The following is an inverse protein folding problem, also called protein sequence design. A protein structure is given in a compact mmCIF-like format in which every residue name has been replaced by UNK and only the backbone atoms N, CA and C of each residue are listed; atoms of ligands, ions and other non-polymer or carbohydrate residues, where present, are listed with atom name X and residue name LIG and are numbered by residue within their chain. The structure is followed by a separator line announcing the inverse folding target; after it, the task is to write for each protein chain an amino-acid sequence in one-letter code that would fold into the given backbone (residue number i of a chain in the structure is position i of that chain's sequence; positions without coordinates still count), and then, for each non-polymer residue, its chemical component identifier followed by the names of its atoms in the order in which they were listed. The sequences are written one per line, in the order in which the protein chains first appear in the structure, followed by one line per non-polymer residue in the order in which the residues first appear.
data_IF_022999508094
#
_entry.id   IF_022999508094
#
_cell.length_a   1.000
_cell.length_b   1.000
_cell.length_c   1.000
_cell.angle_alpha   90.00
_cell.angle_beta   90.00
_cell.angle_gamma   90.00
#
_symmetry.space_group_name_H-M   'P 1'
#
loop_
_entity.id
_entity.type
_entity.pdbx_description
1 polymer ?
#
# COMPACT_ATOMS: atom_id res chain seq x y z
N UNK A 1 -33.07 29.22 -5.21
CA UNK A 1 -33.06 27.86 -4.25
C UNK A 1 -32.90 26.33 -4.76
N UNK A 2 -31.58 26.33 -5.63
CA UNK A 2 -31.54 24.76 -6.37
C UNK A 2 -30.09 24.75 -5.75
N UNK A 3 -29.79 24.14 -5.70
CA UNK A 3 -28.13 23.92 -4.26
C UNK A 3 -28.29 22.57 -4.16
N UNK A 4 -27.20 21.61 -5.31
CA UNK A 4 -27.44 20.22 -5.38
C UNK A 4 -26.90 19.14 -6.36
N UNK A 5 -27.06 18.35 -6.97
CA UNK A 5 -25.04 18.07 -6.98
C UNK A 5 -25.05 17.69 -8.38
N UNK A 6 -23.43 17.20 -9.03
CA UNK A 6 -23.12 16.21 -10.12
C UNK A 6 -23.17 14.83 -9.52
N UNK A 7 -23.75 14.48 -9.44
CA UNK A 7 -23.61 12.77 -8.71
C UNK A 7 -23.62 11.72 -10.51
N UNK A 8 -22.48 11.62 -11.08
CA UNK A 8 -22.23 11.45 -12.25
C UNK A 8 -21.08 10.98 -12.65
N UNK A 9 -19.99 10.64 -11.60
CA UNK A 9 -19.29 10.08 -11.69
C UNK A 9 -19.29 8.42 -11.79
N UNK A 10 -19.25 7.83 -13.55
CA UNK A 10 -19.52 6.59 -13.20
C UNK A 10 -18.38 5.81 -12.76
N UNK A 11 -18.68 4.77 -11.82
CA UNK A 11 -18.15 3.50 -11.36
C UNK A 11 -17.49 2.92 -12.81
N UNK A 12 -16.67 3.24 -13.14
CA UNK A 12 -15.49 2.42 -14.00
C UNK A 12 -15.53 1.31 -13.34
N UNK A 13 -15.81 0.13 -12.89
CA UNK A 13 -15.34 -1.03 -12.64
C UNK A 13 -13.67 -1.01 -13.29
N UNK A 14 -12.75 -0.87 -12.32
CA UNK A 14 -11.54 -1.57 -13.05
C UNK A 14 -11.10 -3.35 -13.16
N UNK A 15 -11.35 -3.40 -14.29
CA UNK A 15 -11.11 -4.55 -14.82
C UNK A 15 -9.19 -4.51 -14.95
N UNK A 16 -8.56 -5.18 -14.58
CA UNK A 16 -7.67 -5.00 -14.59
C UNK A 16 -6.88 -5.96 -15.73
N UNK A 17 -6.46 -5.46 -17.06
CA UNK A 17 -6.23 -6.31 -18.26
C UNK A 17 -5.29 -7.22 -18.38
N UNK A 18 -5.51 -8.13 -18.79
CA UNK A 18 -4.00 -9.19 -18.85
C UNK A 18 -2.56 -8.46 -19.52
N UNK A 19 -1.84 -8.54 -18.67
CA UNK A 19 -1.23 -9.65 -18.08
C UNK A 19 -0.91 -9.28 -16.74
N UNK A 20 -1.62 -8.89 -15.73
CA UNK A 20 -1.80 -8.74 -13.92
C UNK A 20 -2.86 -9.58 -13.55
N UNK A 21 -2.84 -11.16 -13.80
CA UNK A 21 -3.71 -12.06 -13.21
C UNK A 21 -2.70 -12.12 -11.93
N UNK A 22 -3.52 -12.07 -11.17
CA UNK A 22 -3.09 -11.69 -9.57
C UNK A 22 -3.81 -12.68 -9.06
N UNK A 23 -3.03 -14.53 -9.76
CA UNK A 23 -3.49 -15.82 -9.52
C UNK A 23 -2.83 -15.85 -7.78
N UNK A 24 -3.94 -15.89 -6.94
CA UNK A 24 -3.33 -16.59 -5.56
C UNK A 24 -2.46 -16.81 -4.57
N UNK A 25 -2.61 -16.69 -2.97
CA UNK A 25 -2.91 -18.28 -2.52
C UNK A 25 -4.36 -17.95 -1.78
N UNK A 26 -5.41 -18.97 -1.85
CA UNK A 26 -6.32 -18.97 -0.78
C UNK A 26 -7.73 -18.21 -1.45
N UNK A 27 -8.70 -19.39 -1.90
CA UNK A 27 -10.35 -19.23 -2.31
C UNK A 27 -10.45 -17.96 -1.31
N UNK A 28 -10.56 -16.55 -1.58
CA UNK A 28 -11.37 -15.85 -0.74
C UNK A 28 -12.31 -15.52 -2.34
N UNK A 29 -13.87 -15.85 -1.80
CA UNK A 29 -15.39 -15.48 -2.92
C UNK A 29 -14.67 -14.49 -4.02
N UNK A 30 -14.14 -14.93 -5.19
CA UNK A 30 -13.75 -14.32 -6.21
C UNK A 30 -14.98 -13.44 -7.00
N UNK A 31 -15.75 -12.98 -6.13
CA UNK A 31 -16.71 -11.39 -6.24
C UNK A 31 -16.55 -10.40 -5.62
N UNK A 32 -15.45 -9.95 -4.95
CA UNK A 32 -15.53 -8.62 -4.03
C UNK A 32 -15.23 -7.83 -5.59
N UNK A 33 -16.26 -6.98 -5.73
CA UNK A 33 -16.07 -5.79 -6.32
C UNK A 33 -15.33 -4.46 -5.28
N UNK A 34 -14.31 -4.29 -5.62
CA UNK A 34 -13.40 -3.14 -4.91
C UNK A 34 -14.45 -1.89 -5.62
N UNK A 35 -14.69 -0.63 -4.82
CA UNK A 35 -14.59 0.55 -5.74
C UNK A 35 -13.56 1.34 -5.48
N UNK A 36 -13.07 2.01 -7.06
CA UNK A 36 -11.78 2.31 -7.80
C UNK A 36 -11.10 2.93 -6.42
N UNK A 37 -11.93 4.16 -5.69
CA UNK A 37 -11.52 4.97 -3.92
C UNK A 37 -11.10 4.34 -3.53
N UNK A 38 -11.56 2.46 -3.02
CA UNK A 38 -10.98 1.62 -1.80
C UNK A 38 -9.67 1.68 -2.29
N UNK A 39 -9.35 1.14 -3.77
CA UNK A 39 -8.41 0.47 -4.18
C UNK A 39 -7.24 1.95 -4.35
N UNK A 40 -7.69 3.30 -4.76
CA UNK A 40 -6.84 4.31 -4.39
C UNK A 40 -6.34 4.95 -3.60
N UNK A 41 -7.35 4.51 -2.29
CA UNK A 41 -7.09 4.88 -0.84
C UNK A 41 -6.08 3.37 0.09
N UNK A 42 -5.92 2.74 -0.31
CA UNK A 42 -5.17 1.26 0.05
C UNK A 42 -3.84 1.35 -0.75
N UNK A 43 -3.39 2.01 -2.30
CA UNK A 43 -2.42 2.21 -2.81
C UNK A 43 -1.71 3.67 -1.76
N UNK A 44 -2.43 4.54 -1.53
CA UNK A 44 -2.11 6.07 -0.67
C UNK A 44 -1.78 5.57 0.48
N UNK A 45 -2.62 4.36 1.07
CA UNK A 45 -1.28 4.17 2.62
C UNK A 45 -0.45 3.34 2.62
N UNK A 46 -0.64 2.26 1.42
CA UNK A 46 0.43 1.29 0.94
C UNK A 46 1.72 2.14 1.19
N UNK A 47 1.96 3.23 0.20
CA UNK A 47 3.16 4.03 -0.13
C UNK A 47 3.45 4.70 0.88
N UNK A 48 2.68 5.49 1.24
CA UNK A 48 3.03 6.37 2.58
C UNK A 48 3.09 5.55 4.00
N UNK A 49 3.05 4.40 4.06
CA UNK A 49 3.44 3.06 5.08
C UNK A 49 4.97 2.98 4.83
N UNK A 50 4.64 2.44 3.33
CA UNK A 50 6.45 2.19 2.81
C UNK A 50 7.58 2.93 3.16
N UNK A 51 7.13 4.19 2.75
CA UNK A 51 8.10 5.60 2.69
C UNK A 51 8.42 5.71 3.76
N UNK A 52 7.43 5.91 5.00
CA UNK A 52 8.01 6.05 6.38
C UNK A 52 8.79 4.75 6.81
N UNK A 53 8.52 3.77 6.58
CA UNK A 53 9.82 2.73 7.30
C UNK A 53 10.91 2.80 6.19
N UNK A 54 11.00 2.88 5.03
CA UNK A 54 12.28 3.57 4.25
C UNK A 54 13.22 4.45 4.96
N UNK A 55 12.48 5.52 5.56
CA UNK A 55 13.12 6.54 6.13
C UNK A 55 13.84 5.78 7.80
N UNK A 56 13.23 5.60 8.19
CA UNK A 56 13.15 4.73 9.64
C UNK A 56 14.71 3.70 9.03
N UNK A 57 14.01 3.02 8.06
CA UNK A 57 15.47 1.84 7.85
C UNK A 57 16.64 2.95 7.19
N UNK A 58 16.75 3.78 6.52
CA UNK A 58 18.05 4.54 6.21
C UNK A 58 18.73 5.14 7.21
N UNK A 59 17.81 5.52 8.44
CA UNK A 59 18.54 6.31 9.46
C UNK A 59 19.42 4.79 10.36
N UNK A 60 19.01 3.62 10.08
CA UNK A 60 19.27 2.33 10.86
C UNK A 60 20.66 2.33 9.99
N UNK A 61 20.77 2.12 8.71
CA UNK A 61 21.78 1.52 8.14
C UNK A 61 22.71 2.76 8.22
N UNK A 62 22.59 4.34 8.19
CA UNK A 62 23.56 5.81 8.52
C UNK A 62 24.13 5.38 9.85
N UNK A 63 23.47 5.13 10.81
CA UNK A 63 23.63 4.60 12.48
C UNK A 63 24.89 3.53 12.25
N UNK A 64 24.60 2.71 11.22
CA UNK A 64 26.33 1.91 11.34
C UNK A 64 27.19 1.85 10.17
N UNK A 65 27.18 3.49 9.61
CA UNK A 65 28.14 3.92 8.66
C UNK A 65 27.95 3.21 7.26
N UNK A 66 26.54 2.88 6.99
CA UNK A 66 26.35 1.96 5.25
C UNK A 66 24.69 3.11 4.89
N UNK A 67 25.44 2.97 3.40
CA UNK A 67 24.28 3.96 3.10
C UNK A 67 23.03 2.73 2.00
N UNK A 68 24.11 1.70 1.77
CA UNK A 68 22.89 0.51 1.72
C UNK A 68 22.06 0.03 2.27
N UNK A 69 20.59 0.44 2.39
CA UNK A 69 19.84 -0.67 2.99
C UNK A 69 20.05 -2.26 3.37
N UNK A 70 19.63 -2.78 4.12
CA UNK A 70 19.91 -3.97 4.13
C UNK A 70 18.32 -4.58 4.71
N UNK A 71 18.01 -5.65 4.74
CA UNK A 71 17.26 -6.94 5.13
C UNK A 71 17.09 -6.45 7.21
N UNK A 72 18.24 -6.47 7.66
CA UNK A 72 18.55 -6.22 8.61
C UNK A 72 18.09 -5.16 9.69
N UNK A 73 18.20 -3.91 8.59
CA UNK A 73 17.97 -2.51 8.97
C UNK A 73 16.33 -2.49 9.56
N UNK A 74 15.85 -3.35 8.16
CA UNK A 74 14.30 -2.93 8.25
C UNK A 74 13.61 -3.91 9.24
N UNK A 75 14.45 -5.09 9.33
CA UNK A 75 14.13 -5.97 10.45
C UNK A 75 14.27 -4.91 12.22
N UNK A 76 15.24 -4.52 12.26
CA UNK A 76 15.44 -3.31 13.27
C UNK A 76 14.73 -1.89 13.23
N UNK A 77 13.93 -1.68 12.27
CA UNK A 77 13.12 -0.21 11.88
C UNK A 77 12.02 -0.65 12.83
N UNK A 78 11.71 -2.27 12.13
CA UNK A 78 9.82 -2.41 12.30
C UNK A 78 10.07 -2.72 14.01
N UNK A 79 11.28 -3.35 14.33
CA UNK A 79 11.37 -3.82 16.05
C UNK A 79 11.27 -2.92 16.74
N UNK A 80 11.70 -1.95 16.27
CA UNK A 80 11.75 -0.13 17.45
C UNK A 80 10.87 0.33 16.93
N UNK A 81 9.82 0.22 16.17
CA UNK A 81 8.39 0.35 16.01
C UNK A 81 7.30 0.19 16.60
N UNK A 82 8.01 -1.31 17.60
CA UNK A 82 6.86 -1.95 18.12
C UNK A 82 5.75 -2.62 16.82
N UNK A 83 6.10 -2.60 15.97
CA UNK A 83 5.41 -3.26 14.72
C UNK A 83 6.30 -5.01 14.99
N UNK A 84 5.37 -5.67 15.98
CA UNK A 84 5.81 -7.09 16.12
C UNK A 84 4.61 -7.68 15.75
N UNK A 85 4.87 -8.17 14.50
CA UNK A 85 3.97 -8.83 14.40
C UNK A 85 4.47 -10.86 15.49
#
# INVERSE_FOLDING_TARGET
MQLSSPSHISEEAFTIPPPFSFSSPGDFKTDLRFQISAVSALQEAAEAYLVGLFEDTNLCAIHTKRVTIMPKDIQLARRIRGERA
#
